data_IF_609990427235
#
_entry.id   IF_609990427235
#
_cell.length_a   1.000
_cell.length_b   1.000
_cell.length_c   1.000
_cell.angle_alpha   90.00
_cell.angle_beta   90.00
_cell.angle_gamma   90.00
#
_symmetry.space_group_name_H-M   'P 1'
#
loop_
_entity.id
_entity.type
_entity.pdbx_description
1 polymer ?
#
# COMPACT_ATOMS: atom_id res chain seq x y z
N UNK A 1 -18.96 85.60 81.66
CA UNK A 1 -19.62 84.68 81.29
C UNK A 1 -19.42 83.35 80.92
N UNK A 2 -20.43 82.45 81.44
CA UNK A 2 -20.39 81.20 81.59
C UNK A 2 -20.37 80.45 80.27
N UNK A 3 -20.06 79.13 80.03
CA UNK A 3 -20.37 78.01 78.78
C UNK A 3 -20.14 76.95 79.89
N UNK A 4 -20.97 76.02 79.80
CA UNK A 4 -21.72 75.24 80.73
C UNK A 4 -20.78 73.42 79.59
N UNK A 5 -20.29 72.86 80.70
CA UNK A 5 -20.05 71.13 80.53
C UNK A 5 -20.85 70.66 79.83
N UNK A 6 -20.25 69.83 79.00
CA UNK A 6 -21.12 68.62 78.64
C UNK A 6 -20.20 67.35 78.88
N UNK A 7 -20.92 66.55 79.83
CA UNK A 7 -20.83 65.26 80.28
C UNK A 7 -20.34 64.13 79.39
N UNK A 8 -19.20 63.30 79.92
CA UNK A 8 -18.61 61.78 79.69
C UNK A 8 -19.92 61.06 79.99
N UNK A 9 -19.87 60.17 78.87
CA UNK A 9 -20.28 58.50 79.24
C UNK A 9 -19.42 57.75 77.96
N UNK A 10 -18.89 57.27 78.42
CA UNK A 10 -17.87 55.35 77.47
C UNK A 10 -19.21 54.68 77.22
N UNK A 11 -18.82 53.78 76.17
CA UNK A 11 -19.61 53.09 76.41
C UNK A 11 -18.31 51.32 76.19
N UNK A 12 -18.27 50.69 77.23
CA UNK A 12 -17.64 49.21 76.95
C UNK A 12 -16.30 48.71 76.39
N UNK A 13 -15.25 48.04 76.99
CA UNK A 13 -14.34 47.70 76.12
C UNK A 13 -14.54 46.14 75.59
N UNK A 14 -14.19 45.69 74.32
CA UNK A 14 -14.88 44.79 73.73
C UNK A 14 -13.73 43.39 74.57
N UNK A 15 -14.37 42.69 74.81
CA UNK A 15 -13.26 41.11 74.95
C UNK A 15 -12.61 40.54 74.45
N UNK A 16 -11.53 40.06 74.49
CA UNK A 16 -10.67 39.38 73.75
C UNK A 16 -11.30 38.09 73.23
N UNK A 17 -11.19 37.90 72.23
CA UNK A 17 -11.97 36.54 71.45
C UNK A 17 -10.75 35.83 71.34
N UNK A 18 -10.57 34.64 71.57
CA UNK A 18 -9.34 33.78 71.56
C UNK A 18 -9.20 33.01 70.22
N UNK A 19 -7.98 33.08 69.79
CA UNK A 19 -7.35 32.21 68.21
C UNK A 19 -8.24 31.33 69.07
N UNK A 20 -9.06 30.87 67.81
CA UNK A 20 -9.36 29.24 67.30
C UNK A 20 -10.06 29.24 65.99
N UNK A 21 -9.21 29.04 65.14
CA UNK A 21 -9.65 28.83 63.17
C UNK A 21 -8.50 28.19 62.71
N UNK A 22 -7.21 27.56 63.61
CA UNK A 22 -6.41 27.09 63.30
C UNK A 22 -5.56 25.99 61.72
N UNK A 23 -7.07 25.55 61.54
CA UNK A 23 -7.03 24.70 60.27
C UNK A 23 -7.41 25.10 59.41
N UNK A 24 -8.31 25.72 58.96
CA UNK A 24 -9.24 26.10 58.22
C UNK A 24 -9.22 27.17 57.29
N UNK A 25 -8.70 27.97 57.84
CA UNK A 25 -7.64 29.49 57.65
C UNK A 25 -6.80 29.28 56.60
N UNK A 26 -5.51 28.41 57.00
CA UNK A 26 -4.27 27.84 56.38
C UNK A 26 -4.67 27.14 54.97
N UNK A 27 -5.66 26.30 55.20
CA UNK A 27 -6.29 25.82 54.03
C UNK A 27 -6.67 26.63 52.99
N UNK A 28 -7.34 27.22 53.23
CA UNK A 28 -7.91 28.69 51.80
C UNK A 28 -6.41 29.33 51.78
N UNK A 29 -5.51 29.40 52.66
CA UNK A 29 -4.74 30.67 52.22
C UNK A 29 -3.90 29.82 51.15
N UNK A 30 -3.66 28.20 51.56
CA UNK A 30 -2.84 27.14 50.78
C UNK A 30 -3.09 27.13 48.96
N UNK A 31 -4.71 26.94 49.09
CA UNK A 31 -5.04 26.88 48.04
C UNK A 31 -5.29 27.68 46.85
N UNK A 32 -4.97 29.01 47.19
CA UNK A 32 -5.09 30.85 47.03
C UNK A 32 -3.84 30.97 45.74
N UNK A 33 -2.57 30.37 46.26
CA UNK A 33 -1.52 29.82 45.43
C UNK A 33 -1.06 29.22 44.33
N UNK A 34 -1.39 29.71 43.51
CA UNK A 34 -1.43 29.15 41.81
C UNK A 34 -0.43 27.83 41.81
N UNK A 35 0.73 27.68 42.66
CA UNK A 35 1.74 27.01 42.56
C UNK A 35 1.55 25.52 43.79
N UNK A 36 0.69 25.98 44.46
CA UNK A 36 0.13 24.64 45.26
C UNK A 36 -0.86 24.19 44.84
N UNK A 37 -1.90 24.83 44.03
CA UNK A 37 -3.07 24.05 43.47
C UNK A 37 -2.67 23.57 42.06
N UNK A 38 -1.41 24.23 41.62
CA UNK A 38 -1.07 23.28 40.29
C UNK A 38 -0.27 22.02 40.57
N UNK A 39 0.48 22.00 41.84
CA UNK A 39 0.77 20.92 42.03
C UNK A 39 -0.16 20.07 42.82
N UNK A 40 -1.19 20.12 43.21
CA UNK A 40 -1.77 19.20 43.89
C UNK A 40 -3.25 18.86 42.49
N UNK A 41 -2.74 19.10 41.55
CA UNK A 41 -4.10 18.67 40.36
C UNK A 41 -2.78 17.96 39.56
N UNK A 42 -1.88 18.30 39.68
CA UNK A 42 -0.64 17.31 39.20
C UNK A 42 -0.67 15.68 39.81
N UNK A 43 -0.30 16.00 40.88
CA UNK A 43 -0.65 14.61 41.88
C UNK A 43 -1.65 14.00 41.98
N UNK A 44 -3.09 14.94 41.42
CA UNK A 44 -4.34 14.01 41.44
C UNK A 44 -4.36 13.21 39.79
N UNK A 45 -3.81 14.32 39.07
CA UNK A 45 -4.19 13.55 37.64
C UNK A 45 -2.60 12.23 37.76
N UNK A 46 -1.49 12.12 38.30
CA UNK A 46 -0.46 11.17 38.48
C UNK A 46 -1.72 9.47 39.27
N UNK A 47 -2.82 10.40 40.41
CA UNK A 47 -2.97 9.44 41.14
C UNK A 47 -4.19 8.58 40.23
N UNK A 48 -4.63 9.28 39.53
CA UNK A 48 -5.49 8.72 38.63
C UNK A 48 -5.35 8.08 37.31
N UNK A 49 -4.09 8.33 37.10
CA UNK A 49 -3.50 8.05 35.58
C UNK A 49 -3.00 6.31 36.60
N UNK A 50 -2.92 6.47 37.76
CA UNK A 50 -1.76 5.16 37.98
C UNK A 50 -3.11 4.23 38.04
N UNK A 51 -4.36 4.64 38.82
CA UNK A 51 -5.13 3.71 39.22
C UNK A 51 -5.91 3.27 37.46
N UNK A 52 -5.81 4.04 36.34
CA UNK A 52 -6.26 3.62 35.62
C UNK A 52 -5.52 2.20 34.89
N UNK A 53 -3.82 2.70 34.97
CA UNK A 53 -3.46 1.40 34.74
C UNK A 53 -3.65 0.89 35.61
N UNK A 54 -3.97 0.53 36.34
CA UNK A 54 -4.17 -0.52 37.78
C UNK A 54 -5.47 -1.27 37.57
N UNK A 55 -6.28 -0.93 36.82
CA UNK A 55 -7.99 -1.06 36.22
C UNK A 55 -7.40 -1.99 34.94
N UNK A 56 -7.09 -0.95 33.94
CA UNK A 56 -6.91 -1.86 32.49
C UNK A 56 -6.06 -2.55 32.05
N UNK A 57 -4.80 -2.19 32.92
CA UNK A 57 -3.87 -3.53 32.71
C UNK A 57 -3.68 -4.62 33.37
N UNK A 58 -4.09 -5.84 33.33
CA UNK A 58 -3.97 -6.94 33.52
C UNK A 58 -3.09 -7.67 32.25
N UNK A 59 -2.11 -7.45 32.36
CA UNK A 59 -0.27 -7.91 31.76
C UNK A 59 -0.53 -9.55 30.97
N UNK A 60 -1.87 -10.03 31.22
CA UNK A 60 -2.40 -11.28 31.06
C UNK A 60 -3.78 -11.24 30.56
N UNK A 61 -4.38 -10.62 30.02
CA UNK A 61 -5.62 -10.65 29.33
C UNK A 61 -5.61 -10.57 27.66
N UNK A 62 -4.46 -10.57 27.32
CA UNK A 62 -4.37 -11.43 25.60
C UNK A 62 -4.09 -12.82 25.91
N UNK A 63 -4.91 -13.86 25.57
CA UNK A 63 -5.03 -15.04 24.92
C UNK A 63 -4.86 -16.12 25.83
N UNK A 64 -5.55 -16.99 26.46
CA UNK A 64 -5.11 -18.09 26.70
C UNK A 64 -4.49 -19.16 25.93
N UNK A 65 -2.82 -19.47 26.15
CA UNK A 65 -2.28 -20.38 25.67
C UNK A 65 -2.07 -21.36 26.26
N UNK A 66 -2.90 -22.54 26.28
CA UNK A 66 -3.30 -23.75 26.61
C UNK A 66 -2.00 -24.77 25.91
N UNK A 67 -0.69 -24.49 26.46
CA UNK A 67 0.17 -25.76 26.04
C UNK A 67 0.15 -27.05 26.82
N UNK A 68 -0.20 -28.01 25.57
CA UNK A 68 -0.56 -29.12 25.72
C UNK A 68 0.99 -29.67 25.80
N UNK A 69 1.48 -30.77 26.44
CA UNK A 69 2.29 -31.32 26.15
C UNK A 69 2.33 -32.80 24.99
N UNK A 70 3.05 -32.87 24.12
CA UNK A 70 2.40 -33.95 23.15
C UNK A 70 3.16 -34.63 23.53
N UNK A 71 3.84 -35.41 24.33
CA UNK A 71 3.73 -36.90 25.09
C UNK A 71 2.26 -37.15 25.79
N UNK A 72 1.32 -36.78 25.88
CA UNK A 72 0.01 -36.92 26.70
C UNK A 72 -0.88 -37.06 25.07
N UNK A 73 -0.87 -36.24 24.24
CA UNK A 73 -1.65 -36.43 23.18
C UNK A 73 -1.55 -37.62 21.90
N UNK A 74 -0.31 -38.72 22.53
CA UNK A 74 0.07 -40.05 21.76
C UNK A 74 -0.61 -40.86 22.28
N UNK A 75 -1.29 -40.93 23.11
CA UNK A 75 -1.44 -42.12 24.39
C UNK A 75 -2.73 -42.24 24.34
N UNK A 76 -3.59 -40.96 23.70
CA UNK A 76 -5.45 -41.29 23.94
C UNK A 76 -5.55 -42.26 22.98
N UNK A 77 -5.75 -43.99 23.12
CA UNK A 77 -5.70 -44.79 22.55
C UNK A 77 -7.24 -44.00 21.30
N UNK A 78 -6.94 -44.61 19.98
CA UNK A 78 -7.93 -44.02 19.02
C UNK A 78 -9.24 -44.90 19.22
N UNK A 79 -10.48 -43.76 19.10
CA UNK A 79 -12.06 -44.29 19.28
C UNK A 79 -12.40 -45.72 18.67
N UNK A 80 -12.99 -46.12 19.63
CA UNK A 80 -13.60 -47.39 19.10
C UNK A 80 -14.51 -46.98 17.84
N UNK A 81 -14.25 -47.98 16.89
CA UNK A 81 -14.99 -47.62 15.67
C UNK A 81 -13.92 -46.72 14.31
N UNK A 82 -13.00 -46.14 14.49
CA UNK A 82 -11.85 -45.47 13.85
C UNK A 82 -11.21 -46.31 12.52
N UNK A 83 -11.30 -47.44 12.81
CA UNK A 83 -11.21 -48.65 11.65
C UNK A 83 -12.79 -49.09 10.57
N UNK A 84 -13.72 -49.04 11.37
CA UNK A 84 -15.01 -49.25 10.86
C UNK A 84 -14.84 -47.76 9.76
N UNK A 85 -15.26 -46.53 10.41
CA UNK A 85 -15.18 -45.54 9.75
C UNK A 85 -14.37 -45.31 8.14
N UNK A 86 -13.25 -46.20 8.47
CA UNK A 86 -11.99 -46.42 7.45
C UNK A 86 -13.04 -47.04 6.36
N UNK A 87 -13.88 -48.16 6.53
CA UNK A 87 -14.69 -48.83 5.90
C UNK A 87 -15.65 -48.98 5.13
N UNK A 88 -16.59 -47.63 5.43
CA UNK A 88 -17.89 -47.99 5.43
C UNK A 88 -18.61 -46.27 4.23
N UNK A 89 -17.27 -46.21 3.50
CA UNK A 89 -17.60 -45.52 2.56
C UNK A 89 -17.19 -47.00 1.06
N UNK A 90 -17.91 -47.53 0.54
CA UNK A 90 -17.69 -48.79 -0.29
C UNK A 90 -17.15 -47.99 -1.77
N UNK A 91 -15.83 -47.43 -1.59
CA UNK A 91 -15.46 -46.96 -2.80
C UNK A 91 -14.05 -46.34 -1.88
N UNK A 92 -12.65 -47.10 -2.27
CA UNK A 92 -11.29 -46.54 -2.28
C UNK A 92 -10.93 -45.81 -3.10
N UNK A 93 -9.82 -44.74 -2.97
CA UNK A 93 -9.09 -44.23 -4.60
C UNK A 93 -9.65 -45.59 -5.37
N UNK A 94 -10.49 -45.35 -6.53
CA UNK A 94 -10.51 -46.29 -7.50
C UNK A 94 -9.01 -46.37 -8.01
N UNK A 95 -8.52 -47.25 -8.53
CA UNK A 95 -7.29 -47.76 -9.57
C UNK A 95 -8.58 -47.90 -10.54
N UNK A 96 -8.60 -47.04 -11.54
CA UNK A 96 -9.37 -46.90 -12.54
C UNK A 96 -7.97 -47.73 -13.50
N UNK A 97 -8.06 -48.71 -13.57
CA UNK A 97 -7.48 -49.34 -14.77
C UNK A 97 -8.09 -48.90 -16.44
N UNK A 98 -7.40 -48.01 -16.52
CA UNK A 98 -7.75 -47.29 -17.99
C UNK A 98 -6.79 -47.61 -18.65
N UNK A 99 -7.69 -49.19 -19.17
CA UNK A 99 -6.89 -49.67 -20.88
C UNK A 99 -7.01 -48.29 -21.60
N UNK A 100 -5.80 -47.80 -22.18
CA UNK A 100 -5.75 -46.84 -23.23
C UNK A 100 -5.95 -47.78 -24.46
N UNK A 101 -6.49 -47.92 -25.37
CA UNK A 101 -6.54 -48.52 -26.41
C UNK A 101 -6.13 -47.54 -27.06
N UNK A 102 -4.58 -47.19 -27.69
CA UNK A 102 -4.11 -46.72 -28.67
C UNK A 102 -4.61 -46.43 -29.81
N UNK A 103 -5.30 -45.63 -30.48
CA UNK A 103 -5.88 -45.59 -31.93
C UNK A 103 -4.81 -45.98 -32.84
N UNK A 104 -5.07 -46.92 -33.68
CA UNK A 104 -3.93 -46.88 -34.34
C UNK A 104 -4.32 -46.09 -35.71
N UNK A 105 -5.03 -44.78 -35.91
CA UNK A 105 -5.30 -44.24 -37.10
C UNK A 105 -4.71 -42.68 -36.22
N UNK A 106 -4.12 -42.42 -36.74
CA UNK A 106 -2.94 -41.27 -37.36
C UNK A 106 -4.10 -40.04 -37.33
N UNK A 107 -3.94 -39.28 -36.00
CA UNK A 107 -4.78 -37.75 -35.98
C UNK A 107 -4.48 -37.05 -37.22
N UNK A 108 -5.45 -36.23 -38.08
CA UNK A 108 -5.02 -35.56 -39.35
C UNK A 108 -4.53 -33.98 -38.21
N UNK A 109 -3.20 -33.85 -39.13
CA UNK A 109 -2.32 -32.47 -38.49
C UNK A 109 -3.29 -31.22 -38.68
N UNK A 110 -4.64 -31.01 -38.78
CA UNK A 110 -5.86 -29.94 -38.98
C UNK A 110 -6.53 -29.82 -37.44
N UNK A 111 -6.25 -30.93 -36.44
CA UNK A 111 -6.73 -30.86 -35.24
C UNK A 111 -6.07 -30.24 -34.17
N UNK A 112 -5.16 -30.46 -34.39
CA UNK A 112 -3.69 -30.55 -33.12
C UNK A 112 -3.72 -29.10 -32.65
N UNK A 113 -4.78 -27.97 -32.71
CA UNK A 113 -4.68 -26.83 -32.34
C UNK A 113 -5.83 -26.01 -31.81
N UNK A 114 -6.57 -27.31 -31.70
CA UNK A 114 -7.64 -27.14 -30.42
C UNK A 114 -7.37 -26.71 -28.95
N UNK A 115 -7.88 -25.88 -28.54
CA UNK A 115 -7.63 -25.22 -27.49
C UNK A 115 -8.35 -26.65 -26.29
N UNK A 116 -7.94 -27.21 -25.49
CA UNK A 116 -8.78 -28.11 -24.52
C UNK A 116 -9.34 -27.38 -23.57
N UNK A 117 -10.89 -26.77 -23.45
CA UNK A 117 -11.67 -26.17 -23.13
C UNK A 117 -12.23 -27.90 -21.51
N UNK A 118 -12.34 -27.41 -21.02
CA UNK A 118 -12.31 -28.16 -19.59
C UNK A 118 -13.97 -27.22 -18.93
N UNK A 119 -14.98 -27.34 -19.75
CA UNK A 119 -16.06 -26.69 -19.05
C UNK A 119 -17.05 -27.55 -17.46
N UNK A 120 -16.22 -26.94 -16.47
CA UNK A 120 -17.12 -27.32 -15.06
C UNK A 120 -18.55 -26.75 -14.79
N UNK A 121 -19.39 -27.41 -15.08
CA UNK A 121 -20.96 -26.86 -14.91
C UNK A 121 -20.60 -26.56 -13.22
N UNK A 122 -20.83 -25.00 -13.51
CA UNK A 122 -21.11 -24.25 -12.15
C UNK A 122 -20.10 -23.33 -11.97
N UNK A 123 -18.46 -23.24 -13.03
CA UNK A 123 -17.60 -22.10 -12.37
C UNK A 123 -18.49 -20.51 -12.66
N UNK A 124 -18.60 -19.89 -12.17
CA UNK A 124 -19.20 -18.09 -12.28
C UNK A 124 -18.21 -17.94 -13.26
N UNK A 125 -18.49 -17.36 -14.51
CA UNK A 125 -17.29 -16.55 -15.64
C UNK A 125 -16.95 -15.71 -14.81
N UNK A 126 -15.97 -16.11 -14.01
CA UNK A 126 -14.61 -15.15 -13.70
C UNK A 126 -13.62 -14.68 -15.09
N UNK A 127 -13.71 -13.45 -14.63
CA UNK A 127 -12.45 -12.79 -15.64
C UNK A 127 -11.44 -13.53 -15.95
N UNK A 128 -11.34 -13.85 -16.95
CA UNK A 128 -10.16 -14.56 -17.70
C UNK A 128 -8.75 -13.81 -17.31
N UNK A 129 -7.69 -14.59 -16.93
CA UNK A 129 -6.07 -13.84 -16.56
C UNK A 129 -5.67 -14.38 -17.71
N UNK A 130 -5.63 -12.97 -18.03
CA UNK A 130 -4.56 -13.01 -19.38
C UNK A 130 -3.49 -12.69 -19.15
N UNK A 131 -2.01 -13.52 -19.11
CA UNK A 131 -0.93 -13.54 -18.62
C UNK A 131 -0.02 -12.58 -19.90
N UNK A 132 0.66 -11.66 -19.08
CA UNK A 132 1.43 -11.17 -20.33
C UNK A 132 2.95 -11.74 -20.60
N UNK A 133 3.28 -11.49 -21.45
CA UNK A 133 4.91 -12.13 -22.20
C UNK A 133 5.41 -12.31 -20.45
N UNK A 134 6.60 -13.25 -20.85
CA UNK A 134 7.47 -13.26 -19.65
C UNK A 134 8.46 -12.58 -19.79
N UNK A 135 9.35 -12.20 -18.59
CA UNK A 135 10.24 -11.46 -19.06
C UNK A 135 12.31 -12.24 -18.86
N UNK A 136 12.79 -11.69 -19.00
CA UNK A 136 12.87 -10.61 -19.88
C UNK A 136 12.53 -10.72 -21.28
N UNK A 137 12.39 -9.71 -21.94
CA UNK A 137 11.76 -10.22 -23.57
C UNK A 137 13.46 -9.67 -24.47
N UNK A 138 13.99 -10.80 -25.33
CA UNK A 138 14.54 -10.95 -25.61
C UNK A 138 14.87 -9.15 -26.76
N UNK A 139 16.17 -8.53 -26.20
CA UNK A 139 16.51 -7.34 -27.27
C UNK A 139 16.05 -6.17 -26.89
N UNK A 140 15.50 -6.15 -25.41
CA UNK A 140 14.79 -5.11 -24.88
C UNK A 140 15.88 -4.66 -23.00
N UNK A 141 16.68 -5.60 -22.94
CA UNK A 141 18.01 -5.57 -22.19
C UNK A 141 19.78 -5.92 -22.17
N UNK A 142 20.68 -4.85 -21.94
CA UNK A 142 21.61 -5.31 -21.76
C UNK A 142 22.60 -5.56 -21.00
N UNK A 143 23.52 -6.14 -20.66
CA UNK A 143 24.28 -6.61 -19.48
C UNK A 143 24.80 -5.28 -19.44
N UNK A 144 24.90 -4.64 -17.73
CA UNK A 144 25.14 -3.17 -17.33
C UNK A 144 26.02 -3.86 -16.15
N UNK A 145 27.09 -2.51 -14.95
CA UNK A 145 27.43 -3.06 -14.38
C UNK A 145 26.95 -3.36 -13.06
N UNK A 146 25.53 -3.24 -13.01
CA UNK A 146 24.87 -4.07 -11.92
C UNK A 146 23.72 -4.72 -12.04
N UNK A 147 23.83 -5.29 -13.19
CA UNK A 147 22.60 -5.74 -13.78
C UNK A 147 21.92 -5.65 -15.01
N UNK A 148 20.99 -6.05 -15.49
CA UNK A 148 20.16 -6.14 -16.85
C UNK A 148 19.87 -4.44 -17.01
N UNK A 149 20.13 -4.02 -18.07
CA UNK A 149 19.57 -2.63 -18.13
C UNK A 149 18.15 -2.33 -19.47
N UNK A 150 17.49 -1.88 -19.22
CA UNK A 150 16.46 -1.61 -20.51
C UNK A 150 17.43 -0.94 -21.73
N UNK A 151 16.42 -1.62 -22.58
CA UNK A 151 17.40 -0.53 -23.70
C UNK A 151 15.94 -0.62 -25.08
N UNK A 152 15.83 0.32 -26.01
CA UNK A 152 15.46 0.56 -27.34
C UNK A 152 15.87 -1.07 -28.18
N UNK A 153 14.69 -1.81 -28.28
CA UNK A 153 15.26 -2.79 -29.53
C UNK A 153 15.69 -2.41 -31.10
N UNK A 154 16.46 -2.94 -31.81
CA UNK A 154 16.77 -2.56 -32.93
C UNK A 154 16.08 -2.34 -33.74
N UNK A 155 14.73 -2.84 -33.84
CA UNK A 155 13.50 -2.32 -34.85
C UNK A 155 12.88 -1.05 -34.05
N UNK A 156 13.60 -0.17 -33.25
CA UNK A 156 12.69 1.25 -32.05
C UNK A 156 11.82 0.72 -31.08
N UNK A 157 11.42 -0.69 -31.46
CA UNK A 157 10.83 -1.17 -30.11
C UNK A 157 10.84 -0.74 -28.75
N UNK A 158 10.57 0.27 -27.41
CA UNK A 158 10.76 0.79 -26.84
C UNK A 158 9.69 -0.84 -25.47
N UNK A 159 10.95 -0.74 -24.14
CA UNK A 159 10.16 -1.46 -22.85
C UNK A 159 8.89 -0.77 -22.33
N UNK A 160 8.82 0.33 -22.72
CA UNK A 160 7.80 1.30 -22.35
C UNK A 160 6.63 0.58 -23.31
N UNK A 161 6.22 0.00 -24.87
CA UNK A 161 5.40 -0.37 -25.81
C UNK A 161 5.56 -1.86 -25.14
N UNK A 162 6.35 -2.62 -25.13
CA UNK A 162 6.62 -3.91 -24.95
C UNK A 162 6.06 -4.80 -23.82
N UNK A 163 6.22 -4.16 -22.79
CA UNK A 163 6.37 -4.38 -21.26
C UNK A 163 4.45 -3.79 -20.63
N UNK A 164 3.83 -3.21 -21.69
CA UNK A 164 2.52 -2.58 -21.36
C UNK A 164 1.82 -3.81 -21.71
N UNK A 165 0.43 -3.39 -21.07
CA UNK A 165 -0.42 -4.26 -20.69
C UNK A 165 -1.08 -3.94 -22.21
N UNK A 166 -1.88 -4.86 -22.82
CA UNK A 166 -2.72 -4.72 -24.41
C UNK A 166 -4.03 -4.15 -23.53
N UNK A 167 -4.30 -3.16 -24.51
CA UNK A 167 -5.64 -2.36 -23.79
C UNK A 167 -6.30 -1.68 -25.24
N UNK A 168 -7.71 -2.03 -25.07
CA UNK A 168 -8.63 -1.71 -26.58
C UNK A 168 -9.75 -0.85 -25.71
N UNK A 169 -9.86 0.67 -26.33
CA UNK A 169 -10.59 1.42 -25.67
C UNK A 169 -12.74 1.04 -26.04
N UNK A 170 -13.21 1.23 -25.28
CA UNK A 170 -14.66 0.62 -25.45
C UNK A 170 -15.74 2.36 -25.71
N UNK A 171 -14.87 3.13 -25.42
CA UNK A 171 -15.76 4.15 -25.50
C UNK A 171 -16.22 4.88 -24.13
N UNK A 172 -15.60 3.97 -22.85
CA UNK A 172 -16.22 4.42 -21.69
C UNK A 172 -15.52 5.69 -21.40
N UNK A 173 -15.54 5.74 -20.54
CA UNK A 173 -14.42 6.43 -19.21
C UNK A 173 -13.64 5.61 -18.89
N UNK A 174 -12.12 5.98 -18.95
CA UNK A 174 -11.42 5.17 -18.55
C UNK A 174 -10.91 5.33 -16.64
N UNK A 175 -10.68 4.39 -15.91
CA UNK A 175 -10.08 4.63 -14.81
C UNK A 175 -8.73 3.56 -14.49
N UNK A 176 -8.01 4.14 -14.32
CA UNK A 176 -6.68 3.52 -13.67
C UNK A 176 -6.27 3.43 -12.42
N UNK A 177 -5.48 2.70 -11.78
CA UNK A 177 -4.96 3.02 -10.52
C UNK A 177 -3.83 1.93 -10.58
N UNK A 178 -2.42 2.33 -9.58
CA UNK A 178 -1.56 1.99 -9.64
C UNK A 178 -1.70 1.61 -8.15
N UNK A 179 -1.30 0.18 -7.39
CA UNK A 179 -0.93 0.12 -6.23
C UNK A 179 0.55 -0.33 -6.12
N UNK A 180 1.19 0.52 -5.21
CA UNK A 180 2.45 0.58 -4.72
C UNK A 180 3.12 -0.02 -3.63
N UNK A 181 4.33 -0.27 -3.14
CA UNK A 181 5.25 -0.38 -2.15
C UNK A 181 5.01 -1.81 -1.93
N UNK A 182 4.61 -2.40 -3.06
CA UNK A 182 5.18 -4.09 -3.34
C UNK A 182 6.92 -4.61 -3.06
N UNK A 183 6.80 -5.38 -2.76
CA UNK A 183 8.01 -6.40 -2.35
C UNK A 183 8.70 -6.32 -1.35
N UNK A 184 8.35 -5.20 -0.15
CA UNK A 184 8.48 -5.37 0.68
C UNK A 184 8.43 -6.44 2.00
N UNK A 185 6.37 -6.46 1.86
CA UNK A 185 5.60 -7.39 2.71
C UNK A 185 5.27 -9.09 1.41
N UNK A 186 6.04 -9.36 1.94
CA UNK A 186 5.91 -11.06 0.72
C UNK A 186 4.20 -11.40 0.77
N UNK A 187 3.36 -11.34 1.78
CA UNK A 187 2.01 -11.18 1.83
C UNK A 187 1.20 -10.55 1.48
N UNK A 188 1.56 -9.33 1.67
CA UNK A 188 0.37 -8.30 1.29
C UNK A 188 0.98 -7.85 -0.60
N UNK A 189 2.51 -8.33 -0.96
CA UNK A 189 2.68 -8.26 -2.44
C UNK A 189 2.13 -9.16 -2.87
N UNK A 190 1.92 -10.79 -2.42
CA UNK A 190 1.40 -12.26 -2.85
C UNK A 190 -0.20 -11.68 -3.29
N UNK A 191 -0.65 -11.23 -2.14
CA UNK A 191 -2.14 -10.72 -1.94
C UNK A 191 -2.52 -9.75 -3.11
N UNK A 192 -2.24 -8.72 -3.04
CA UNK A 192 -2.14 -7.74 -4.40
C UNK A 192 -2.28 -8.72 -5.97
N UNK A 193 -1.12 -9.44 -6.20
CA UNK A 193 -0.92 -9.92 -6.89
C UNK A 193 -1.83 -10.56 -7.31
N UNK A 194 -2.52 -11.69 -6.62
CA UNK A 194 -3.35 -12.96 -6.54
C UNK A 194 -5.13 -12.36 -6.76
N UNK A 195 -5.58 -10.93 -6.28
CA UNK A 195 -6.31 -10.97 -5.98
C UNK A 195 -7.01 -9.34 -6.87
N UNK A 196 -6.10 -8.55 -7.33
CA UNK A 196 -6.62 -7.53 -7.86
C UNK A 196 -6.30 -7.86 -9.49
N UNK A 197 -7.77 -7.35 -10.21
CA UNK A 197 -7.62 -7.95 -11.61
C UNK A 197 -6.54 -7.28 -12.40
N UNK A 198 -5.91 -7.80 -13.33
CA UNK A 198 -4.72 -7.50 -14.54
C UNK A 198 -4.43 -5.88 -14.42
N UNK A 199 -5.98 -5.48 -14.71
CA UNK A 199 -5.94 -4.25 -15.24
C UNK A 199 -5.45 -3.19 -14.35
N UNK A 200 -5.12 -3.48 -12.96
CA UNK A 200 -4.56 -2.71 -11.91
C UNK A 200 -3.28 -2.82 -12.23
N UNK A 201 -2.47 -1.43 -11.85
CA UNK A 201 -1.26 -1.40 -12.42
C UNK A 201 -0.29 -1.69 -11.16
N UNK A 202 0.66 -2.12 -10.68
CA UNK A 202 1.41 -2.93 -9.86
C UNK A 202 3.10 -2.27 -9.91
N UNK A 203 3.55 -1.05 -8.60
CA UNK A 203 4.60 -0.88 -8.34
C UNK A 203 5.53 -1.15 -7.43
N UNK A 204 6.79 -1.77 -7.70
CA UNK A 204 7.40 -2.39 -6.80
C UNK A 204 8.75 -1.79 -6.56
N UNK A 205 8.95 -1.56 -5.26
CA UNK A 205 10.12 -1.66 -4.49
C UNK A 205 11.51 -1.74 -5.26
N UNK A 206 12.48 -1.08 -5.40
CA UNK A 206 13.91 -1.70 -5.83
C UNK A 206 14.64 -2.61 -4.89
N UNK A 207 14.16 -2.36 -4.35
CA UNK A 207 14.92 -2.73 -2.84
C UNK A 207 14.30 -4.13 -2.22
N UNK A 208 13.60 -4.79 -2.95
CA UNK A 208 13.25 -6.29 -2.65
C UNK A 208 13.60 -7.02 -3.11
N UNK A 209 13.68 -8.04 -1.72
CA UNK A 209 14.26 -9.27 -2.35
C UNK A 209 13.63 -10.21 -3.21
N UNK A 210 14.62 -11.17 -3.97
CA UNK A 210 13.55 -11.56 -5.41
C UNK A 210 12.85 -11.02 -5.88
N UNK A 211 12.83 -9.83 -6.40
CA UNK A 211 12.09 -8.58 -7.19
C UNK A 211 11.43 -9.28 -8.52
N UNK A 212 12.65 -9.59 -9.47
CA UNK A 212 12.60 -10.32 -10.22
C UNK A 212 11.67 -11.22 -10.28
N UNK A 213 11.56 -11.87 -9.71
CA UNK A 213 10.72 -13.83 -9.79
C UNK A 213 9.27 -12.66 -8.62
N UNK A 214 8.77 -11.56 -8.05
CA UNK A 214 7.69 -10.69 -8.26
C UNK A 214 6.84 -10.30 -9.31
N UNK A 215 7.90 -9.67 -10.25
CA UNK A 215 7.75 -9.19 -11.27
C UNK A 215 6.91 -10.03 -12.34
N UNK A 216 7.81 -11.24 -12.30
CA UNK A 216 7.13 -12.37 -12.75
C UNK A 216 6.05 -13.32 -12.60
N UNK A 217 6.00 -13.18 -11.40
CA UNK A 217 4.58 -13.43 -10.93
C UNK A 217 2.90 -12.22 -11.36
N UNK A 218 3.57 -11.42 -11.25
CA UNK A 218 2.45 -10.65 -11.50
C UNK A 218 2.27 -10.32 -12.79
N UNK A 219 3.41 -10.50 -13.79
CA UNK A 219 3.13 -10.34 -15.24
C UNK A 219 1.92 -11.59 -15.73
N UNK A 220 2.82 -12.91 -15.23
CA UNK A 220 1.49 -14.25 -15.04
C UNK A 220 0.32 -13.78 -15.22
N UNK A 221 -0.16 -12.85 -13.69
CA UNK A 221 -1.64 -12.97 -13.12
C UNK A 221 -1.55 -12.03 -14.17
N UNK A 222 -1.19 -11.19 -15.50
CA UNK A 222 -1.80 -10.06 -16.54
C UNK A 222 -1.33 -8.92 -16.01
N UNK A 223 -0.63 -8.68 -14.49
CA UNK A 223 -0.51 -7.27 -14.47
C UNK A 223 0.72 -6.40 -15.25
N UNK A 224 0.05 -5.07 -15.43
CA UNK A 224 1.31 -4.24 -15.84
C UNK A 224 1.84 -3.80 -14.46
N UNK A 225 3.74 -3.56 -14.72
CA UNK A 225 4.48 -3.15 -13.66
C UNK A 225 5.11 -2.04 -13.92
N UNK A 226 5.71 -1.16 -13.24
CA UNK A 226 6.43 -0.21 -12.58
C UNK A 226 7.30 -0.75 -11.62
N UNK A 227 8.34 0.36 -11.79
CA UNK A 227 9.86 0.38 -10.86
C UNK A 227 9.54 1.50 -10.18
N UNK A 228 9.40 1.23 -9.05
CA UNK A 228 9.26 3.24 -7.70
C UNK A 228 10.70 3.25 -7.97
N UNK A 229 10.84 4.79 -8.36
CA UNK A 229 12.08 5.73 -8.20
C UNK A 229 12.22 6.33 -7.02
N UNK A 230 12.70 5.91 -6.10
CA UNK A 230 13.50 6.60 -4.66
C UNK A 230 13.76 8.20 -5.12
N UNK A 231 13.43 9.20 -4.75
CA UNK A 231 13.00 10.71 -5.14
C UNK A 231 13.54 11.61 -3.94
N UNK A 232 14.06 12.48 -3.58
CA UNK A 232 14.25 13.71 -2.40
C UNK A 232 12.81 14.16 -2.27
N UNK A 233 12.44 14.16 -1.22
CA UNK A 233 11.45 14.58 -0.21
C UNK A 233 11.92 16.10 0.33
N UNK A 234 10.79 16.99 0.30
CA UNK A 234 11.68 18.19 0.89
C UNK A 234 12.34 18.26 2.65
N UNK A 235 12.07 17.56 3.00
CA UNK A 235 12.55 16.87 4.46
C UNK A 235 13.59 16.23 4.85
N UNK A 236 14.15 15.74 3.80
CA UNK A 236 15.33 14.94 3.37
C UNK A 236 16.51 16.08 4.20
N UNK A 237 17.64 15.29 5.24
CA UNK A 237 17.64 13.51 5.00
C UNK A 237 16.90 13.13 6.32
N UNK A 238 15.94 13.72 6.51
CA UNK A 238 14.86 12.85 8.16
C UNK A 238 13.83 11.91 7.29
N UNK A 239 13.62 12.22 6.36
CA UNK A 239 12.70 11.29 5.34
C UNK A 239 13.81 10.57 4.12
N UNK A 240 14.24 9.53 4.53
CA UNK A 240 15.43 9.02 4.06
C UNK A 240 14.56 7.53 2.59
N UNK A 241 14.09 7.69 1.33
CA UNK A 241 13.66 6.83 0.81
C UNK A 241 14.65 5.89 0.32
N UNK A 242 15.92 5.67 0.45
CA UNK A 242 17.09 4.82 0.82
C UNK A 242 18.37 5.26 -0.01
N UNK A 243 19.07 4.15 -0.19
CA UNK A 243 20.99 4.46 -0.46
C UNK A 243 20.89 5.00 -1.74
N UNK A 244 19.77 4.71 -2.81
CA UNK A 244 19.72 5.58 -4.19
C UNK A 244 18.78 6.40 -4.44
N UNK A 245 18.34 7.02 -3.65
CA UNK A 245 17.36 8.53 -3.62
C UNK A 245 18.23 9.38 -4.72
N UNK A 246 17.26 9.73 -5.30
CA UNK A 246 17.74 10.87 -6.75
C UNK A 246 17.71 12.30 -5.55
N UNK A 247 18.78 12.83 -6.08
CA UNK A 247 18.91 14.33 -5.08
C UNK A 247 18.72 15.27 -6.06
N UNK A 248 18.14 16.31 -6.24
CA UNK A 248 18.06 17.12 -6.44
C UNK A 248 19.22 18.23 -6.71
N UNK A 249 19.99 18.20 -5.91
CA UNK A 249 21.47 18.64 -5.96
C UNK A 249 22.82 17.92 -6.35
N UNK A 250 22.33 16.63 -6.99
CA UNK A 250 22.93 15.68 -8.05
C UNK A 250 23.50 16.06 -9.07
N UNK A 251 24.77 16.14 -9.74
CA UNK A 251 25.19 16.33 -11.33
C UNK A 251 24.55 15.21 -12.11
N UNK A 252 24.68 15.70 -13.31
CA UNK A 252 23.78 14.47 -14.11
C UNK A 252 24.59 13.32 -14.20
N UNK A 253 25.78 13.23 -14.08
CA UNK A 253 26.59 12.20 -13.82
C UNK A 253 26.17 11.13 -12.36
N UNK A 254 26.12 11.76 -11.54
CA UNK A 254 25.38 11.23 -10.12
C UNK A 254 24.04 10.30 -10.46
N UNK A 255 23.03 11.34 -10.91
CA UNK A 255 21.87 10.74 -11.27
C UNK A 255 21.59 9.68 -12.26
N UNK A 256 21.93 10.45 -13.28
CA UNK A 256 22.49 8.43 -14.13
C UNK A 256 22.75 7.19 -13.66
N UNK A 257 24.13 7.88 -12.51
CA UNK A 257 24.32 6.43 -11.90
C UNK A 257 23.95 5.46 -11.17
N UNK A 258 22.55 6.60 -10.61
CA UNK A 258 21.99 5.89 -9.22
C UNK A 258 20.65 5.29 -9.75
N UNK A 259 19.70 6.40 -11.20
CA UNK A 259 18.89 5.50 -12.13
C UNK A 259 19.53 4.41 -12.48
N UNK A 260 20.62 3.88 -12.96
CA UNK A 260 20.59 2.86 -13.81
C UNK A 260 20.62 1.64 -12.87
N UNK A 261 21.39 2.08 -11.66
CA UNK A 261 21.20 1.20 -10.28
C UNK A 261 19.89 0.43 -10.47
N UNK A 262 19.42 1.69 -10.02
CA UNK A 262 17.58 1.44 -9.99
C UNK A 262 17.32 0.25 -11.15
N UNK A 263 17.40 0.62 -12.48
CA UNK A 263 16.96 -0.31 -13.53
C UNK A 263 17.37 -1.31 -13.95
N UNK A 264 18.54 -1.23 -13.08
CA UNK A 264 19.40 -3.00 -13.19
C UNK A 264 18.50 -3.90 -12.42
N UNK A 265 18.01 -3.89 -11.32
CA UNK A 265 17.41 -4.41 -9.79
C UNK A 265 16.34 -5.93 -10.92
N UNK A 266 15.43 -4.87 -11.96
CA UNK A 266 14.85 -6.10 -12.37
C UNK A 266 14.43 -5.81 -14.03
N UNK A 267 13.95 -6.63 -14.77
CA UNK A 267 13.30 -6.65 -16.12
C UNK A 267 11.90 -6.64 -16.28
N UNK A 268 11.11 -6.07 -16.87
CA UNK A 268 9.67 -6.22 -16.93
C UNK A 268 8.60 -5.13 -16.71
N UNK A 269 9.30 -4.82 -16.06
CA UNK A 269 8.25 -2.96 -16.03
C UNK A 269 8.34 -1.90 -17.52
N UNK A 270 7.47 -1.59 -17.66
CA UNK A 270 7.13 -0.55 -18.53
C UNK A 270 7.60 0.72 -18.59
N UNK A 271 7.69 1.25 -17.19
CA UNK A 271 8.27 2.48 -16.83
C UNK A 271 8.51 2.98 -15.20
N UNK A 272 8.54 3.96 -14.73
CA UNK A 272 8.98 4.64 -13.56
C UNK A 272 7.70 4.93 -12.65
N UNK A 273 7.88 4.86 -11.74
CA UNK A 273 7.12 6.15 -10.78
C UNK A 273 7.77 6.51 -10.06
N UNK A 274 7.36 8.16 -9.15
CA UNK A 274 8.45 8.37 -8.04
C UNK A 274 7.87 7.42 -6.91
N UNK A 275 8.61 7.55 -5.94
CA UNK A 275 8.33 7.40 -4.62
C UNK A 275 8.86 8.56 -3.77
N UNK A 276 8.14 9.35 -3.25
CA UNK A 276 8.21 10.92 -2.47
C UNK A 276 8.44 11.54 -3.76
N UNK A 277 9.72 12.37 -3.20
CA UNK A 277 10.34 13.23 -4.62
C UNK A 277 10.10 14.80 -4.93
N UNK A 278 9.08 15.33 -3.56
CA UNK A 278 8.57 16.67 -4.03
C UNK A 278 9.72 17.49 -3.99
N UNK A 279 10.52 17.55 -3.53
CA UNK A 279 11.86 18.08 -3.81
C UNK A 279 12.44 18.18 -4.85
N UNK A 280 13.03 16.47 -5.81
CA UNK A 280 13.53 16.66 -6.82
C UNK A 280 12.87 17.19 -7.77
N UNK A 281 11.44 16.22 -7.96
CA UNK A 281 10.18 16.71 -9.26
C UNK A 281 10.36 18.51 -9.41
N UNK A 282 10.51 19.08 -7.86
CA UNK A 282 10.41 20.77 -8.21
C UNK A 282 11.86 21.16 -8.85
N UNK A 283 12.93 20.08 -9.05
CA UNK A 283 14.10 20.69 -9.90
C UNK A 283 13.93 20.57 -11.07
N UNK A 284 13.99 21.67 -12.11
CA UNK A 284 14.02 21.93 -13.54
C UNK A 284 15.48 20.50 -14.14
N UNK A 285 16.69 21.15 -13.72
CA UNK A 285 17.80 20.50 -14.09
C UNK A 285 18.08 19.07 -13.53
N UNK A 286 17.27 18.77 -12.55
CA UNK A 286 17.52 17.19 -11.96
C UNK A 286 16.94 16.08 -13.08
N UNK A 287 15.29 17.21 -13.12
CA UNK A 287 14.16 16.21 -14.02
C UNK A 287 14.65 16.28 -15.39
N UNK A 288 15.37 16.93 -15.79
CA UNK A 288 16.05 17.26 -17.57
C UNK A 288 17.05 15.93 -17.73
N UNK A 289 17.89 16.03 -16.17
CA UNK A 289 18.69 14.48 -16.74
C UNK A 289 17.97 13.16 -16.20
N UNK A 290 17.14 13.32 -15.22
CA UNK A 290 15.83 12.11 -15.35
C UNK A 290 15.35 11.49 -16.42
N UNK A 291 14.64 12.22 -17.14
CA UNK A 291 13.93 12.28 -18.10
C UNK A 291 14.93 11.94 -19.64
N UNK A 292 15.99 12.58 -19.49
CA UNK A 292 16.94 12.12 -20.64
C UNK A 292 16.99 10.91 -20.76
N UNK A 293 17.41 10.19 -19.53
CA UNK A 293 17.89 8.70 -19.98
C UNK A 293 16.67 7.70 -19.57
N UNK A 294 15.45 8.25 -19.23
CA UNK A 294 14.38 7.18 -19.25
C UNK A 294 14.25 7.31 -21.04
N UNK A 295 13.94 8.27 -21.59
CA UNK A 295 14.29 8.53 -23.18
C UNK A 295 15.24 7.58 -24.48
N UNK A 296 15.94 7.86 -23.44
CA UNK A 296 17.34 6.93 -24.06
C UNK A 296 17.24 5.19 -23.65
N UNK A 297 16.12 4.86 -22.63
CA UNK A 297 16.13 3.57 -22.63
C UNK A 297 14.54 3.11 -22.93
N UNK A 298 14.09 4.18 -23.19
CA UNK A 298 12.33 3.96 -23.71
C UNK A 298 11.41 3.87 -22.67
N UNK A 299 11.58 4.12 -21.96
CA UNK A 299 10.49 3.64 -20.48
C UNK A 299 9.70 5.19 -20.39
N UNK A 300 8.75 4.60 -20.02
CA UNK A 300 7.12 5.55 -19.61
C UNK A 300 7.61 5.98 -17.79
N UNK A 301 6.99 7.21 -17.93
CA UNK A 301 7.12 8.11 -16.41
C UNK A 301 5.55 8.23 -15.91
N UNK A 302 5.37 7.59 -14.71
CA UNK A 302 4.11 7.55 -14.43
C UNK A 302 4.24 8.32 -12.97
N UNK A 303 3.36 9.69 -12.32
CA UNK A 303 3.28 10.10 -11.26
C UNK A 303 2.31 10.05 -10.47
N UNK A 304 2.71 9.84 -9.18
CA UNK A 304 1.84 9.92 -8.19
C UNK A 304 0.64 11.73 -8.08
N UNK A 305 0.86 12.56 -8.84
CA UNK A 305 0.89 13.68 -9.50
C UNK A 305 1.43 15.19 -8.92
N UNK A 306 2.44 14.55 -8.34
CA UNK A 306 3.36 16.05 -7.27
C UNK A 306 4.10 16.18 -9.43
N UNK A 307 4.51 15.61 -10.56
CA UNK A 307 4.52 16.05 -11.81
C UNK A 307 3.52 16.76 -12.38
N UNK A 308 2.30 16.52 -12.19
CA UNK A 308 1.52 17.11 -13.23
C UNK A 308 1.87 18.15 -14.07
N UNK A 309 1.46 18.21 -15.17
CA UNK A 309 1.65 19.81 -16.29
C UNK A 309 2.91 19.78 -16.27
N UNK A 310 4.06 19.01 -16.04
CA UNK A 310 5.54 18.80 -16.45
C UNK A 310 5.35 18.29 -17.80
N UNK A 311 6.27 18.94 -19.04
CA UNK A 311 6.57 18.28 -20.32
C UNK A 311 8.22 17.70 -19.98
N UNK A 312 7.52 16.48 -19.95
CA UNK A 312 8.73 15.06 -20.08
C UNK A 312 9.37 15.02 -21.01
N UNK A 313 8.74 14.70 -22.66
CA UNK A 313 9.25 13.86 -23.58
C UNK A 313 9.41 13.09 -23.48
N UNK A 314 8.41 12.40 -22.96
CA UNK A 314 8.88 10.69 -22.47
C UNK A 314 7.19 10.57 -22.78
N UNK A 315 6.78 9.21 -22.54
CA UNK A 315 5.39 8.94 -22.53
C UNK A 315 4.76 8.96 -20.95
N UNK A 316 4.01 9.71 -20.79
CA UNK A 316 3.48 10.24 -19.19
C UNK A 316 2.05 10.04 -19.25
N UNK A 317 1.71 10.24 -17.64
CA UNK A 317 0.33 10.21 -16.99
C UNK A 317 0.86 10.23 -15.51
N UNK A 318 -0.27 11.28 -14.75
CA UNK A 318 -0.73 11.60 -13.38
C UNK A 318 -1.55 11.17 -12.77
N UNK A 319 -1.46 10.38 -11.72
CA UNK A 319 -2.74 10.37 -10.49
C UNK A 319 -3.10 11.56 -10.33
N UNK A 320 -4.57 11.70 -10.07
CA UNK A 320 -5.19 13.06 -9.61
C UNK A 320 -5.49 12.68 -8.55
N UNK A 321 -5.46 11.64 -7.53
CA UNK A 321 -5.99 11.13 -6.62
C UNK A 321 -4.28 10.13 -5.85
N UNK A 322 -4.68 10.27 -4.74
CA UNK A 322 -3.87 9.26 -3.81
C UNK A 322 -5.14 8.97 -2.99
N UNK A 323 -5.34 7.23 -2.79
CA UNK A 323 -6.66 6.60 -2.83
C UNK A 323 -6.99 6.39 -0.92
N UNK A 324 -5.42 6.21 -0.54
CA UNK A 324 -5.37 5.73 0.81
C UNK A 324 -4.06 6.61 1.72
N UNK A 325 -4.54 8.44 0.79
CA UNK A 325 -3.84 8.97 2.24
C UNK A 325 -4.78 8.94 3.71
N UNK A 326 -5.64 8.62 3.93
CA UNK A 326 -6.19 8.44 4.95
C UNK A 326 -6.57 6.73 5.08
N UNK A 327 -6.20 6.27 6.08
CA UNK A 327 -6.21 4.35 6.29
C UNK A 327 -7.52 3.98 6.93
N UNK A 328 -8.33 4.56 5.84
CA UNK A 328 -9.56 4.00 6.66
C UNK A 328 -10.99 3.58 5.44
N UNK A 329 -11.41 2.59 5.74
CA UNK A 329 -12.61 2.24 4.55
C UNK A 329 -13.35 3.20 3.82
N UNK A 330 -14.17 3.87 4.09
CA UNK A 330 -15.10 5.34 4.23
C UNK A 330 -14.16 6.19 3.54
N UNK A 331 -12.93 6.44 3.75
CA UNK A 331 -11.98 7.41 3.30
C UNK A 331 -11.45 7.07 1.91
N UNK A 332 -10.89 5.74 1.91
CA UNK A 332 -10.60 4.95 0.25
C UNK A 332 -11.85 4.96 -0.27
N UNK A 333 -12.65 4.32 0.01
CA UNK A 333 -14.26 4.51 -1.02
C UNK A 333 -14.55 5.97 -1.41
N UNK A 334 -14.23 6.90 -0.65
CA UNK A 334 -14.81 8.20 -1.23
C UNK A 334 -13.33 8.54 -2.15
N UNK A 335 -12.45 8.65 -1.66
CA UNK A 335 -11.57 8.40 -3.22
C UNK A 335 -11.52 7.69 -4.02
N UNK A 336 -12.07 7.02 -4.24
CA UNK A 336 -12.07 6.02 -4.99
C UNK A 336 -13.83 6.21 -5.87
N UNK A 337 -14.63 7.26 -5.47
CA UNK A 337 -16.16 7.46 -6.36
C UNK A 337 -15.16 8.55 -6.85
N UNK A 338 -14.23 9.60 -5.98
CA UNK A 338 -14.00 10.57 -5.99
C UNK A 338 -12.90 10.68 -7.91
N UNK A 339 -12.24 9.68 -7.69
CA UNK A 339 -11.45 9.13 -9.13
C UNK A 339 -12.57 8.74 -9.79
N UNK A 340 -13.52 8.32 -10.32
CA UNK A 340 -14.60 8.05 -10.60
C UNK A 340 -15.50 8.69 -11.37
N UNK A 341 -15.77 9.82 -10.80
CA UNK A 341 -15.98 11.15 -10.66
C UNK A 341 -15.03 12.33 -11.83
N UNK A 342 -13.88 12.18 -11.44
CA UNK A 342 -12.68 12.35 -12.17
C UNK A 342 -12.73 12.07 -14.00
N UNK A 343 -12.50 10.58 -13.84
CA UNK A 343 -12.99 10.03 -15.55
C UNK A 343 -14.01 10.58 -15.74
N UNK A 344 -14.96 10.17 -15.15
CA UNK A 344 -16.48 10.89 -16.12
C UNK A 344 -16.43 12.47 -16.57
N UNK A 345 -15.82 12.99 -16.21
CA UNK A 345 -15.51 14.71 -16.17
C UNK A 345 -14.95 14.71 -17.13
N UNK A 346 -13.42 14.04 -17.66
CA UNK A 346 -12.07 14.07 -18.03
C UNK A 346 -11.99 13.07 -19.30
N UNK A 347 -12.94 12.03 -19.13
CA UNK A 347 -12.63 10.72 -20.21
C UNK A 347 -11.67 10.08 -19.85
N UNK A 348 -10.71 10.61 -18.98
CA UNK A 348 -9.86 9.23 -17.92
C UNK A 348 -9.63 9.63 -16.55
N UNK A 349 -9.35 9.09 -15.92
CA UNK A 349 -8.73 9.36 -14.15
C UNK A 349 -7.84 8.44 -14.06
N UNK A 350 -6.31 8.83 -13.32
CA UNK A 350 -5.74 7.70 -12.37
C UNK A 350 -5.50 7.95 -11.17
N UNK A 351 -5.33 7.20 -10.15
CA UNK A 351 -5.40 7.49 -8.87
C UNK A 351 -4.23 6.39 -8.60
N UNK A 352 -3.19 6.72 -7.62
CA UNK A 352 -2.71 5.93 -6.84
C UNK A 352 -2.50 5.67 -5.29
N UNK A 353 -2.10 4.75 -4.74
CA UNK A 353 -1.86 3.77 -3.34
C UNK A 353 -1.01 3.12 -3.38
N UNK A 354 -1.07 2.40 -2.04
CA UNK A 354 0.14 1.44 -1.60
C UNK A 354 -0.51 0.19 -1.49
N UNK A 355 0.64 -1.07 -1.12
CA UNK A 355 -0.39 -2.39 -0.78
C UNK A 355 -0.78 -2.64 0.67
N UNK A 356 -1.19 -1.85 1.09
CA UNK A 356 -2.10 -1.76 2.35
C UNK A 356 -3.01 -2.77 2.82
N UNK A 357 -3.31 -3.81 3.39
CA UNK A 357 -4.32 -5.03 3.24
C UNK A 357 -5.76 -4.48 3.36
N UNK A 358 -5.77 -3.27 3.65
CA UNK A 358 -7.13 -2.69 4.16
C UNK A 358 -7.68 -1.79 2.21
N UNK A 359 -6.66 -1.26 1.71
CA UNK A 359 -6.32 -0.85 0.03
C UNK A 359 -6.86 -1.69 -0.65
N UNK A 360 -5.69 -3.08 -0.27
CA UNK A 360 -5.95 -4.00 -0.91
C UNK A 360 -7.43 -4.82 -1.17
N UNK A 361 -7.93 -4.97 -0.32
CA UNK A 361 -9.30 -5.27 -0.22
C UNK A 361 -10.62 -4.08 -1.02
N UNK A 362 -10.06 -2.47 -0.42
CA UNK A 362 -11.63 -1.79 -0.88
C UNK A 362 -11.26 -1.94 -2.50
N UNK A 363 -9.70 -2.12 -2.87
CA UNK A 363 -9.29 -1.92 -4.49
C UNK A 363 -10.09 -3.22 -5.54
N UNK A 364 -9.98 -4.30 -4.27
CA UNK A 364 -10.54 -5.31 -5.11
C UNK A 364 -12.13 -5.92 -5.45
N UNK A 365 -12.77 -5.09 -4.28
CA UNK A 365 -14.17 -4.86 -4.16
C UNK A 365 -14.87 -3.56 -5.09
N UNK A 366 -13.74 -2.68 -5.48
CA UNK A 366 -14.45 -1.49 -6.26
C UNK A 366 -13.73 -1.94 -7.62
N UNK A 367 -12.71 -2.87 -8.10
CA UNK A 367 -12.87 -3.43 -9.45
C UNK A 367 -13.28 -4.17 -10.07
N UNK A 368 -14.38 -4.97 -9.64
CA UNK A 368 -15.37 -5.88 -9.89
C UNK A 368 -16.27 -5.29 -10.21
N UNK A 369 -16.96 -3.76 -9.72
CA UNK A 369 -18.01 -3.39 -9.43
C UNK A 369 -17.65 -2.44 -10.89
N UNK A 370 -16.63 -1.53 -10.56
CA UNK A 370 -16.55 -0.47 -11.63
C UNK A 370 -17.49 -0.18 -13.22
N UNK A 371 -16.87 -1.64 -13.68
CA UNK A 371 -17.36 -1.47 -15.04
C UNK A 371 -18.84 -1.56 -15.45
N UNK A 372 -19.47 -2.22 -14.01
CA UNK A 372 -21.12 -2.46 -14.09
C UNK A 372 -21.54 -0.45 -13.90
N UNK A 373 -20.70 0.31 -13.11
CA UNK A 373 -20.90 1.82 -13.71
C UNK A 373 -20.64 2.46 -14.58
N UNK A 374 -20.66 2.00 -15.58
CA UNK A 374 -20.27 2.57 -16.73
C UNK A 374 -18.76 3.11 -17.09
N UNK A 375 -17.68 2.57 -16.43
CA UNK A 375 -16.30 2.65 -16.63
C UNK A 375 -15.84 1.90 -17.53
N UNK A 376 -14.51 1.88 -17.96
CA UNK A 376 -13.21 0.86 -18.33
C UNK A 376 -12.37 1.07 -17.69
N UNK A 377 -12.24 -0.64 -16.33
CA UNK A 377 -11.03 -0.48 -16.24
C UNK A 377 -9.66 -0.31 -16.85
N UNK A 378 -8.46 0.23 -16.87
CA UNK A 378 -7.45 1.06 -17.83
C UNK A 378 -5.88 0.43 -17.06
N UNK A 379 -5.19 -0.05 -17.76
CA UNK A 379 -3.56 0.08 -16.61
C UNK A 379 -3.31 1.43 -17.42
N UNK A 380 -2.37 1.65 -16.45
CA UNK A 380 -1.45 2.60 -16.35
C UNK A 380 -1.00 3.27 -17.64
N UNK A 381 -0.56 2.42 -18.51
CA UNK A 381 -0.16 2.49 -19.81
C UNK A 381 -1.01 3.68 -20.84
N UNK A 382 -2.33 2.77 -20.93
CA UNK A 382 -3.87 3.29 -21.27
C UNK A 382 -3.79 4.63 -21.29
N UNK A 383 -3.06 5.35 -20.45
CA UNK A 383 -3.48 7.00 -20.04
C UNK A 383 -2.20 7.49 -20.52
N UNK A 384 -1.37 7.56 -20.84
CA UNK A 384 -0.04 7.88 -21.26
C UNK A 384 -0.34 8.56 -22.11
N UNK A 385 0.27 9.64 -22.72
CA UNK A 385 0.32 10.78 -24.10
C UNK A 385 1.67 10.66 -24.39
#
# INVERSE_FOLDING_TARGET
>A
MAMFSKKSLTPAPASPQSANGGALAHVRAAIANPYISAGGAALLFLLTLTALVMIIGDPKAGAPVIRLPLAQAVVAAAPPGWREALTADGSGPGIVEEVFELSESPIPEAEAMGEAVITLPGAQSGRRVQPLPPAPIAGLHNPGPNGPLPVIAPNGRTPAQAYARPFQANGKPKVSLIVGGLGLNSRATREAIESLPGEITLSFVPYAEGLQGWIDLAREHGHEVLLETPMEPVDYPDNDPGPYTLLASSGPAETSRRLEWLLSRATGYFGLTNYLGSRFLASDPAMATFTTVLKSRGLAFIDDGQAAGRGLGVPRASAGRIIDDQLSSEAIDQQLLALEAQALQNGQALGSGFAYPLTIAQVAGWAQAVETRGYQLAPASALTR
#
